data_IF_079842531015
#
_entry.id   IF_079842531015
#
_cell.length_a   1.000
_cell.length_b   1.000
_cell.length_c   1.000
_cell.angle_alpha   90.00
_cell.angle_beta   90.00
_cell.angle_gamma   90.00
#
_symmetry.space_group_name_H-M   'P 1'
#
loop_
_entity.id
_entity.type
_entity.pdbx_description
1 polymer ?
#
# COMPACT_ATOMS: atom_id res chain seq x y z
N UNK A 1 -1.32 -6.78 11.58
CA UNK A 1 -2.21 -5.22 11.99
C UNK A 1 -2.45 -4.92 10.23
N UNK A 2 -3.77 -4.11 10.20
CA UNK A 2 -4.14 -3.69 8.69
C UNK A 2 -4.44 -2.37 9.68
N UNK A 3 -3.31 -1.55 8.37
CA UNK A 3 -3.87 0.02 8.43
C UNK A 3 -4.51 0.56 6.95
N UNK A 4 -5.77 0.88 7.17
CA UNK A 4 -5.91 1.58 6.14
C UNK A 4 -5.98 3.06 5.69
N UNK A 5 -5.35 3.82 4.47
CA UNK A 5 -5.82 5.29 4.27
C UNK A 5 -6.13 5.50 3.02
N UNK A 6 -5.88 6.88 2.59
CA UNK A 6 -6.51 7.36 1.33
C UNK A 6 -5.29 8.44 1.03
N UNK A 7 -5.16 8.58 -0.45
CA UNK A 7 -4.37 9.87 -0.44
C UNK A 7 -4.37 10.13 -2.01
N UNK A 8 -4.39 11.37 -2.38
CA UNK A 8 -3.97 11.80 -3.43
C UNK A 8 -3.18 11.25 -4.92
N UNK A 9 -1.73 11.60 -4.41
CA UNK A 9 -0.50 11.58 -5.19
C UNK A 9 0.71 10.89 -4.29
N UNK A 10 1.32 10.40 -4.91
CA UNK A 10 2.89 9.82 -4.49
C UNK A 10 3.04 8.39 -3.92
N UNK A 11 2.19 7.75 -4.38
CA UNK A 11 2.34 6.29 -4.09
C UNK A 11 3.33 5.42 -4.28
N UNK A 12 4.02 5.28 -5.76
CA UNK A 12 5.09 4.87 -6.44
C UNK A 12 6.41 5.73 -5.49
N UNK A 13 6.41 7.52 -5.41
CA UNK A 13 7.33 7.88 -4.44
C UNK A 13 8.01 6.98 -3.38
N UNK A 14 6.92 7.19 -2.57
CA UNK A 14 7.06 6.35 -1.32
C UNK A 14 6.94 4.97 -1.35
N UNK A 15 6.53 3.91 -2.35
CA UNK A 15 7.05 3.01 -2.16
C UNK A 15 8.71 2.91 -2.64
N UNK A 16 9.19 3.10 -3.66
CA UNK A 16 9.90 2.96 -4.54
C UNK A 16 11.05 3.85 -3.37
N UNK A 17 11.53 5.12 -3.23
CA UNK A 17 12.37 5.81 -1.94
C UNK A 17 11.92 5.65 -1.21
N UNK A 18 10.52 5.54 -0.62
CA UNK A 18 10.40 6.28 0.95
C UNK A 18 10.41 7.73 1.24
N UNK A 19 9.83 7.95 2.43
CA UNK A 19 10.22 9.73 2.89
C UNK A 19 11.56 10.15 3.27
N UNK A 20 11.59 10.65 1.80
CA UNK A 20 13.18 10.63 2.16
C UNK A 20 13.81 11.63 2.83
N UNK A 21 12.79 12.60 3.72
CA UNK A 21 13.05 13.25 4.97
C UNK A 21 13.76 12.93 6.41
N UNK A 22 15.19 12.95 5.56
CA UNK A 22 15.64 12.88 6.68
C UNK A 22 16.16 11.18 7.00
N UNK A 23 16.30 10.46 5.94
CA UNK A 23 16.96 8.72 6.42
C UNK A 23 18.13 8.21 6.26
N UNK A 24 18.88 7.97 6.59
CA UNK A 24 20.39 7.40 6.75
C UNK A 24 20.32 6.61 5.37
N UNK A 25 19.41 5.37 5.09
CA UNK A 25 19.22 4.78 4.06
C UNK A 25 17.81 4.72 3.00
N UNK A 26 18.58 4.67 1.98
CA UNK A 26 17.18 4.39 0.29
C UNK A 26 16.09 3.06 1.11
N UNK A 27 15.66 3.34 0.23
CA UNK A 27 14.52 2.54 0.55
C UNK A 27 15.07 0.86 -0.14
N UNK A 28 16.15 1.01 -1.05
CA UNK A 28 16.62 -0.47 -1.59
C UNK A 28 17.65 -0.75 -0.78
N UNK A 29 18.41 -0.19 0.26
CA UNK A 29 19.36 -0.44 1.33
C UNK A 29 18.04 -1.53 1.91
N UNK A 30 16.97 -0.13 2.14
CA UNK A 30 16.29 -1.13 3.71
C UNK A 30 15.55 -2.45 3.39
N UNK A 31 15.11 -2.32 2.45
CA UNK A 31 14.08 -3.56 2.09
C UNK A 31 14.40 -4.07 0.70
N UNK A 32 13.92 -5.85 0.63
CA UNK A 32 14.01 -6.33 -0.55
C UNK A 32 12.45 -6.06 -0.97
N UNK A 33 12.00 -5.99 -2.25
CA UNK A 33 10.60 -5.52 -2.78
C UNK A 33 10.28 -6.46 -3.43
N UNK A 34 9.31 -7.12 -2.90
CA UNK A 34 8.29 -8.17 -3.28
C UNK A 34 7.05 -8.19 -3.88
N UNK A 35 7.30 -7.45 -5.92
CA UNK A 35 5.90 -7.63 -6.50
C UNK A 35 4.80 -8.83 -5.76
N UNK A 36 4.01 -8.84 -5.19
CA UNK A 36 3.07 -10.00 -5.56
C UNK A 36 2.10 -9.86 -6.14
N UNK A 37 1.36 -8.49 -6.73
CA UNK A 37 -0.09 -8.52 -7.57
C UNK A 37 0.23 -7.12 -8.22
N UNK A 38 -0.01 -6.82 -9.73
CA UNK A 38 -0.61 -5.37 -10.17
C UNK A 38 1.27 -5.66 -10.71
N UNK A 39 0.81 -4.28 -11.31
CA UNK A 39 2.05 -3.49 -12.11
C UNK A 39 1.99 -1.90 -11.29
N UNK A 40 3.45 -1.28 -10.67
CA UNK A 40 2.72 -0.25 -9.84
C UNK A 40 2.81 0.78 -11.03
N UNK A 41 3.23 0.99 -12.11
CA UNK A 41 3.16 2.17 -13.08
C UNK A 41 1.93 2.02 -13.57
N UNK A 42 1.10 0.99 -14.27
CA UNK A 42 -0.10 1.03 -14.46
C UNK A 42 -0.73 1.32 -13.31
N UNK A 43 -1.01 0.90 -11.96
CA UNK A 43 -1.59 1.89 -10.96
C UNK A 43 -1.52 2.64 -10.66
N UNK A 44 -0.51 3.46 -11.15
CA UNK A 44 -0.24 4.94 -10.69
C UNK A 44 -0.71 5.73 -12.00
N UNK A 45 -0.67 5.55 -13.30
CA UNK A 45 -1.26 5.93 -14.42
C UNK A 45 -3.17 5.75 -14.14
N UNK A 46 -3.50 4.65 -13.42
CA UNK A 46 -4.69 5.01 -13.48
C UNK A 46 -5.38 5.45 -12.24
N UNK A 47 -4.20 5.82 -10.81
CA UNK A 47 -5.07 6.83 -10.12
C UNK A 47 -4.66 8.29 -10.33
N UNK A 48 -3.68 8.63 -10.83
CA UNK A 48 -3.21 9.63 -11.67
C UNK A 48 -4.38 10.53 -12.61
N UNK A 49 -5.04 9.72 -13.38
CA UNK A 49 -6.26 9.79 -14.59
C UNK A 49 -7.18 10.57 -13.72
N UNK A 50 -7.61 9.98 -12.39
CA UNK A 50 -8.58 10.26 -11.88
C UNK A 50 -8.89 12.24 -11.27
N UNK A 51 -10.03 12.70 -11.92
CA UNK A 51 -9.78 14.00 -11.79
C UNK A 51 -9.25 14.69 -10.49
N UNK A 52 -8.58 15.53 -9.99
CA UNK A 52 -8.32 16.09 -8.99
C UNK A 52 -9.51 17.11 -8.41
N UNK A 53 -10.23 16.45 -7.55
CA UNK A 53 -11.23 17.68 -6.70
C UNK A 53 -10.81 17.97 -4.98
N UNK A 54 -9.58 17.35 -4.46
CA UNK A 54 -9.35 17.46 -2.91
C UNK A 54 -10.07 16.03 -2.56
N UNK A 55 -10.08 14.90 -3.36
CA UNK A 55 -10.87 13.86 -2.74
C UNK A 55 -9.37 12.70 -3.03
N UNK A 56 -9.21 11.56 -2.55
CA UNK A 56 -8.60 10.40 -2.65
C UNK A 56 -8.74 9.70 -3.43
N UNK A 57 -7.24 9.69 -4.31
CA UNK A 57 -7.67 8.62 -5.73
C UNK A 57 -7.39 8.03 -5.54
N UNK A 58 -6.48 7.20 -4.67
CA UNK A 58 -6.18 5.56 -4.06
C UNK A 58 -6.92 5.56 -2.97
N UNK A 59 -7.21 4.11 -1.98
CA UNK A 59 -7.07 3.66 -1.05
C UNK A 59 -5.40 3.20 -0.77
N UNK A 60 -5.43 3.11 0.09
CA UNK A 60 -3.77 2.21 0.38
C UNK A 60 -3.56 1.39 1.84
N UNK A 61 -3.36 0.02 2.01
CA UNK A 61 -3.42 -0.66 3.35
C UNK A 61 -1.73 -1.06 3.40
N UNK A 62 -1.35 -1.16 4.86
CA UNK A 62 -0.54 -1.64 5.01
C UNK A 62 -0.81 -2.90 6.05
N UNK A 63 -0.06 -3.77 5.48
CA UNK A 63 -0.67 -5.42 6.11
C UNK A 63 0.78 -5.29 7.05
N UNK A 64 0.79 -5.19 8.31
CA UNK A 64 1.88 -5.32 9.09
C UNK A 64 1.95 -7.09 9.84
N UNK A 65 3.04 -7.34 9.70
CA UNK A 65 3.52 -8.60 10.27
C UNK A 65 4.15 -8.73 11.55
N UNK A 66 4.06 -9.44 12.91
CA UNK A 66 4.91 -9.55 13.83
C UNK A 66 6.36 -10.39 13.73
N UNK A 67 6.24 -11.85 12.87
CA UNK A 67 7.34 -11.89 13.20
C UNK A 67 8.51 -11.30 12.13
N UNK A 68 9.81 -11.81 12.32
CA UNK A 68 11.23 -11.32 11.67
C UNK A 68 10.92 -11.75 10.60
N UNK A 69 10.47 -13.19 9.98
CA UNK A 69 10.23 -13.40 8.99
C UNK A 69 8.95 -13.64 8.43
N UNK A 70 8.69 -14.13 6.94
CA UNK A 70 7.67 -14.69 6.83
C UNK A 70 7.60 -15.17 4.99
N UNK A 71 7.23 -16.72 5.24
CA UNK A 71 7.69 -16.93 3.78
C UNK A 71 6.93 -16.23 2.53
N UNK A 72 7.14 -16.68 1.49
CA UNK A 72 6.73 -15.97 0.33
C UNK A 72 5.31 -16.11 0.36
N UNK A 73 5.25 -17.69 -0.22
CA UNK A 73 3.83 -18.48 0.06
C UNK A 73 2.75 -17.71 0.77
N UNK A 74 2.89 -17.15 2.11
CA UNK A 74 2.33 -17.02 3.02
C UNK A 74 1.82 -15.71 2.86
N UNK A 75 2.89 -14.40 2.36
CA UNK A 75 2.27 -13.32 1.66
C UNK A 75 1.77 -13.26 0.97
N UNK A 76 2.09 -13.90 -0.23
CA UNK A 76 0.97 -14.39 -1.60
C UNK A 76 -0.68 -15.04 -1.05
N UNK A 77 -0.59 -15.56 0.07
CA UNK A 77 -1.90 -16.09 0.72
C UNK A 77 -2.24 -14.95 0.90
N UNK A 78 -1.83 -14.41 1.89
CA UNK A 78 -2.41 -13.09 2.68
C UNK A 78 -2.71 -12.34 1.89
N UNK A 79 -2.38 -11.93 0.69
CA UNK A 79 -2.29 -11.22 -0.03
C UNK A 79 -3.56 -11.37 -1.20
N UNK A 80 -3.75 -12.25 -1.43
CA UNK A 80 -5.12 -13.26 -1.99
C UNK A 80 -6.32 -13.11 -1.63
N UNK A 81 -6.20 -13.58 -0.33
CA UNK A 81 -7.68 -13.40 1.18
C UNK A 81 -7.92 -11.80 1.04
N UNK A 82 -7.17 -11.28 1.57
CA UNK A 82 -7.33 -9.86 1.33
C UNK A 82 -8.08 -9.45 0.28
N UNK A 83 -7.54 -9.31 -0.83
CA UNK A 83 -7.68 -9.01 -2.29
C UNK A 83 -9.46 -9.57 -2.48
N UNK A 84 -9.24 -10.74 -2.08
CA UNK A 84 -10.77 -11.46 -2.34
C UNK A 84 -11.80 -10.86 -1.24
N UNK A 85 -11.54 -10.36 0.07
CA UNK A 85 -12.41 -10.29 0.90
C UNK A 85 -12.22 -8.65 0.34
N UNK A 86 -11.71 -7.50 0.23
CA UNK A 86 -11.82 -6.49 -0.18
C UNK A 86 -12.74 -5.96 -1.43
N UNK A 87 -12.54 -6.72 -2.52
CA UNK A 87 -12.94 -6.40 -3.95
C UNK A 87 -14.17 -7.97 -3.91
N UNK A 88 -14.68 -8.23 -2.86
CA UNK A 88 -16.09 -9.22 -2.65
C UNK A 88 -16.87 -8.85 -3.87
N UNK A 89 -17.36 -7.67 -3.82
CA UNK A 89 -18.63 -6.78 -4.45
C UNK A 89 -18.12 -6.10 -5.89
N UNK A 90 -16.93 -6.37 -6.56
CA UNK A 90 -16.16 -6.19 -7.94
C UNK A 90 -16.37 -7.56 -8.60
N UNK A 91 -16.13 -7.28 -9.66
CA UNK A 91 -15.64 -8.30 -10.30
C UNK A 91 -14.28 -8.05 -10.99
N UNK A 92 -13.37 -8.81 -11.44
CA UNK A 92 -12.00 -8.40 -11.68
C UNK A 92 -11.39 -7.74 -12.55
N UNK A 93 -12.34 -7.01 -13.71
CA UNK A 93 -12.06 -6.15 -14.42
C UNK A 93 -12.99 -4.78 -13.85
N UNK A 94 -13.15 -4.91 -12.98
CA UNK A 94 -14.01 -3.45 -12.45
C UNK A 94 -12.79 -2.47 -11.67
N UNK A 95 -11.59 -2.91 -11.37
CA UNK A 95 -10.65 -2.69 -10.71
C UNK A 95 -9.29 -2.64 -10.99
N UNK A 96 -8.30 -2.44 -10.53
CA UNK A 96 -7.40 -2.32 -10.21
C UNK A 96 -6.40 -2.37 -9.24
N UNK A 97 -5.66 -3.48 -8.75
CA UNK A 97 -4.97 -3.83 -7.45
C UNK A 97 -4.06 -4.10 -7.31
N UNK A 98 -3.00 -3.59 -6.76
CA UNK A 98 -1.76 -3.24 -6.95
C UNK A 98 -1.14 -4.14 -5.37
N UNK A 99 -0.09 -4.88 -5.22
CA UNK A 99 0.86 -5.35 -3.63
C UNK A 99 2.01 -5.52 -4.02
N UNK A 100 2.39 -5.42 -2.67
CA UNK A 100 4.19 -5.55 -2.73
C UNK A 100 4.17 -5.58 -1.36
N UNK A 101 4.93 -6.25 -1.11
CA UNK A 101 5.90 -6.84 0.00
C UNK A 101 7.38 -6.39 0.16
N UNK A 102 7.50 -5.27 1.34
CA UNK A 102 8.86 -4.84 2.18
C UNK A 102 9.48 -5.81 3.02
N UNK A 103 10.38 -6.78 2.34
CA UNK A 103 10.93 -7.21 3.36
C UNK A 103 12.46 -6.91 4.17
N UNK A 104 12.65 -6.25 4.67
CA UNK A 104 13.39 -5.37 6.16
C UNK A 104 15.19 -6.56 5.76
N UNK A 105 15.89 -6.16 4.95
CA UNK A 105 17.47 -5.86 4.94
C UNK A 105 17.77 -5.70 6.13
N UNK A 106 17.72 -4.53 6.36
CA UNK A 106 18.38 -4.34 7.91
C UNK A 106 17.00 -3.99 8.98
N UNK A 107 17.17 -4.53 10.06
CA UNK A 107 16.53 -4.88 10.94
C UNK A 107 16.13 -3.71 11.90
N UNK A 108 17.27 -2.95 12.37
CA UNK A 108 17.34 -1.93 13.20
C UNK A 108 17.13 -0.62 12.64
N UNK A 109 16.60 -0.15 12.90
CA UNK A 109 16.59 1.88 12.61
C UNK A 109 16.58 2.67 13.56
N UNK A 110 17.25 3.19 13.65
CA UNK A 110 16.87 4.58 14.66
C UNK A 110 15.88 5.62 14.66
N UNK A 111 14.63 5.37 15.51
CA UNK A 111 13.75 6.44 15.25
C UNK A 111 14.62 7.89 15.66
N UNK A 112 14.32 8.50 14.36
CA UNK A 112 14.80 9.99 14.86
C UNK A 112 14.37 11.13 15.20
N UNK A 113 12.71 10.93 15.90
CA UNK A 113 12.10 11.49 16.57
C UNK A 113 12.31 11.50 18.15
N UNK A 114 13.11 9.82 18.43
CA UNK A 114 13.05 9.33 19.78
C UNK A 114 13.90 8.81 20.27
N UNK A 115 15.24 8.93 19.14
CA UNK A 115 16.53 8.17 19.35
C UNK A 115 16.32 7.34 19.38
N UNK A 116 15.79 6.41 19.76
CA UNK A 116 15.89 5.11 20.08
C UNK A 116 15.88 3.77 19.08
N UNK A 117 16.36 2.48 18.97
CA UNK A 117 16.50 1.83 18.14
C UNK A 117 14.53 1.11 18.02
N UNK A 118 14.22 1.20 16.48
CA UNK A 118 13.23 0.55 15.89
C UNK A 118 13.52 -0.24 15.35
N UNK A 119 12.55 -1.52 15.65
CA UNK A 119 12.70 -2.75 15.25
C UNK A 119 11.45 -2.67 13.25
N UNK A 120 12.23 -3.51 12.43
CA UNK A 120 11.61 -3.32 11.08
C UNK A 120 11.17 -4.85 10.77
N UNK A 121 10.26 -5.02 10.78
CA UNK A 121 9.09 -6.05 10.53
C UNK A 121 8.40 -5.98 9.29
N UNK A 122 8.38 -7.41 8.51
CA UNK A 122 7.63 -7.79 6.67
C UNK A 122 6.10 -6.51 7.25
N UNK A 123 6.28 -6.01 5.62
CA UNK A 123 5.11 -6.00 5.60
C UNK A 123 4.60 -5.30 4.30
N UNK A 124 3.54 -5.35 4.08
CA UNK A 124 2.57 -5.47 2.34
C UNK A 124 2.36 -4.12 2.45
N UNK A 125 2.14 -3.35 1.48
CA UNK A 125 1.62 -2.19 1.06
C UNK A 125 0.59 -2.75 -0.43
N UNK A 126 -0.58 -2.04 -0.05
CA UNK A 126 -1.58 -2.74 -1.44
C UNK A 126 -2.42 -1.59 -1.55
N UNK A 127 -2.33 -1.09 -2.94
CA UNK A 127 -2.90 0.35 -3.79
C UNK A 127 -4.31 0.08 -4.49
N UNK A 128 -5.32 0.54 -4.16
CA UNK A 128 -6.42 0.40 -5.30
C UNK A 128 -6.41 1.85 -5.07
N UNK A 129 -6.71 2.01 -6.81
CA UNK A 129 -7.10 3.18 -7.20
C UNK A 129 -9.18 3.25 -7.05
N UNK A 130 -9.18 4.38 -6.57
CA UNK A 130 -11.00 4.75 -6.49
C UNK A 130 -11.29 4.88 -7.67
N UNK A 131 -11.24 4.10 -8.61
CA UNK A 131 -12.39 4.43 -10.02
C UNK A 131 -13.01 2.83 -10.64
N UNK A 132 -14.11 2.83 -10.72
CA UNK A 132 -14.37 1.50 -11.47
C UNK A 132 -14.11 1.61 -12.56
N UNK A 133 -13.50 0.53 -13.40
CA UNK A 133 -12.82 0.45 -14.76
C UNK A 133 -13.58 0.29 -15.94
N UNK A 134 -14.82 -0.06 -14.95
CA UNK A 134 -15.75 -0.12 -16.59
C UNK A 134 -16.91 0.64 -16.28
N UNK A 135 -17.27 1.78 -15.31
CA UNK A 135 -18.25 2.19 -15.41
C UNK A 135 -17.61 3.39 -15.79
N UNK A 136 -16.68 4.03 -15.23
CA UNK A 136 -15.79 4.96 -15.02
C UNK A 136 -16.34 5.92 -13.05
N UNK A 137 -17.32 5.44 -12.68
CA UNK A 137 -17.32 5.91 -11.34
C UNK A 137 -16.65 6.10 -10.17
N UNK A 138 -16.73 6.50 -9.40
CA UNK A 138 -16.12 6.04 -8.28
C UNK A 138 -16.08 4.66 -7.20
N UNK A 139 -15.21 3.92 -7.51
CA UNK A 139 -14.79 2.65 -6.41
C UNK A 139 -14.53 2.96 -4.86
N UNK A 140 -14.98 2.29 -4.13
CA UNK A 140 -14.74 2.77 -2.38
C UNK A 140 -15.26 1.60 -1.99
N UNK A 141 -13.97 0.07 -2.03
CA UNK A 141 -14.66 -1.08 -1.21
C UNK A 141 -14.37 -1.01 0.44
N UNK A 142 -14.08 -0.21 0.77
CA UNK A 142 -14.74 0.00 2.32
C UNK A 142 -15.85 0.86 2.86
N UNK A 143 -16.33 1.59 1.84
CA UNK A 143 -17.59 2.20 1.98
C UNK A 143 -17.55 3.61 2.58
N UNK A 144 -18.40 4.29 2.41
CA UNK A 144 -18.66 5.92 3.33
C UNK A 144 -18.73 5.99 4.42
N UNK A 145 -17.52 6.43 5.00
CA UNK A 145 -17.52 6.73 6.59
C UNK A 145 -17.67 8.39 6.54
N UNK A 146 -18.73 9.27 6.82
CA UNK A 146 -18.31 10.63 7.85
C UNK A 146 -17.43 10.51 8.74
N UNK A 147 -16.23 10.64 8.25
CA UNK A 147 -15.18 11.10 9.37
C UNK A 147 -16.22 12.01 10.09
N UNK A 148 -16.50 11.33 11.15
CA UNK A 148 -16.75 12.52 13.13
C UNK A 148 -15.55 12.12 13.64
N UNK A 149 -14.41 12.87 13.66
CA UNK A 149 -13.77 13.70 14.67
C UNK A 149 -12.76 13.99 14.07
N UNK A 150 -12.28 15.81 14.08
CA UNK A 150 -11.31 16.22 13.44
C UNK A 150 -10.22 16.11 15.07
#
# INVERSE_FOLDING_TARGET
MIRPSGYNTGAQEYLEEGNKSGREFTRDELDHRLVISGDLDLTRSIYESIPDRGQDRYLTFTLSFREDAVAESTLKAVTAEFKQFLMYAYKAEEFNFYAEAHLPKIKWVTDKKTGKPVERKPHIHVIVPRINLLSGNEANPVGFYKNHEK
#
